data_IF_010268657840
#
_entry.id   IF_010268657840
#
_cell.length_a   1.000
_cell.length_b   1.000
_cell.length_c   1.000
_cell.angle_alpha   90.00
_cell.angle_beta   90.00
_cell.angle_gamma   90.00
#
_symmetry.space_group_name_H-M   'P 1'
#
loop_
_entity.id
_entity.type
_entity.pdbx_description
1 polymer ?
#
# COMPACT_ATOMS: atom_id res chain seq x y z
N UNK A 1 6.04 3.47 -4.81
CA UNK A 1 6.81 4.26 -5.56
C UNK A 1 6.14 5.21 -6.43
N UNK A 2 6.98 6.19 -6.85
CA UNK A 2 6.07 7.45 -7.67
C UNK A 2 6.35 7.17 -8.62
N UNK A 3 7.08 6.25 -9.58
CA UNK A 3 6.62 5.23 -10.72
C UNK A 3 5.67 4.02 -11.13
N UNK A 4 5.31 3.73 -12.18
CA UNK A 4 4.47 2.58 -12.46
C UNK A 4 5.63 1.12 -12.33
N UNK A 5 6.98 1.01 -12.34
CA UNK A 5 7.94 0.37 -11.91
C UNK A 5 8.28 -1.09 -12.74
N UNK A 6 6.67 -1.57 -13.03
CA UNK A 6 7.24 -3.02 -13.67
C UNK A 6 7.04 -2.53 -15.27
N UNK A 7 7.98 -2.52 -16.56
CA UNK A 7 8.27 -1.98 -17.41
C UNK A 7 8.02 -0.94 -18.35
N UNK A 8 8.01 0.10 -17.21
CA UNK A 8 7.99 1.63 -17.64
C UNK A 8 8.16 2.59 -16.14
N UNK A 9 9.11 3.66 -16.69
CA UNK A 9 8.94 4.31 -15.46
C UNK A 9 7.89 5.83 -15.08
N UNK A 10 7.22 5.34 -15.88
CA UNK A 10 5.55 6.85 -15.94
C UNK A 10 5.16 6.99 -14.47
N UNK A 11 5.49 8.18 -14.51
CA UNK A 11 5.00 8.71 -13.20
C UNK A 11 4.20 8.78 -12.71
N UNK A 12 3.61 8.98 -11.33
CA UNK A 12 2.44 8.91 -10.86
C UNK A 12 2.11 9.93 -9.19
N UNK A 13 1.30 10.26 -9.85
CA UNK A 13 0.88 11.89 -8.65
C UNK A 13 0.20 11.03 -7.09
N UNK A 14 1.64 11.28 -6.44
CA UNK A 14 1.78 10.52 -5.06
C UNK A 14 1.73 11.68 -3.69
N UNK A 15 1.91 13.11 -4.54
CA UNK A 15 2.06 13.98 -3.67
C UNK A 15 1.11 13.83 -2.83
N UNK A 16 -0.42 14.10 -2.73
CA UNK A 16 -1.34 13.97 -1.97
C UNK A 16 -1.41 12.73 -0.68
N UNK A 17 -0.92 11.86 -0.71
CA UNK A 17 -0.10 10.97 -0.26
C UNK A 17 1.00 11.41 1.19
N UNK A 18 1.75 11.73 -0.11
CA UNK A 18 3.21 12.34 1.09
C UNK A 18 2.27 13.84 2.25
N UNK A 19 1.72 14.53 1.50
CA UNK A 19 1.12 15.68 2.19
C UNK A 19 -0.04 15.10 3.72
N UNK A 20 -0.71 13.85 3.23
CA UNK A 20 -1.60 13.39 3.87
C UNK A 20 -0.40 12.98 5.56
N UNK A 21 0.86 11.68 5.20
CA UNK A 21 1.45 11.37 6.00
C UNK A 21 2.27 12.79 6.84
N UNK A 22 2.45 13.72 6.09
CA UNK A 22 3.37 15.09 6.92
C UNK A 22 2.05 15.91 7.99
N UNK A 23 1.15 15.96 7.49
CA UNK A 23 -0.10 16.73 8.37
C UNK A 23 -0.04 15.38 8.77
N UNK A 24 -0.47 14.74 9.47
CA UNK A 24 -0.56 13.17 9.91
C UNK A 24 0.25 13.63 11.40
N UNK A 25 1.38 13.97 10.98
CA UNK A 25 2.28 14.19 12.02
C UNK A 25 2.78 15.63 12.78
N UNK A 26 2.22 16.61 11.78
CA UNK A 26 2.06 17.89 12.18
C UNK A 26 0.99 17.91 13.15
N UNK A 27 0.44 17.13 12.90
CA UNK A 27 -1.10 16.72 14.17
C UNK A 27 -1.08 16.22 14.91
N UNK A 28 0.13 15.54 15.38
CA UNK A 28 -0.04 14.61 16.05
C UNK A 28 -1.28 13.41 16.09
N UNK A 29 -1.83 13.02 15.04
CA UNK A 29 -2.38 11.98 14.63
C UNK A 29 -2.49 10.39 15.41
N UNK A 30 -3.15 10.06 16.49
CA UNK A 30 -3.17 8.69 17.30
C UNK A 30 -3.02 7.44 16.12
N UNK A 31 -1.69 6.52 16.82
CA UNK A 31 -1.27 5.52 15.98
C UNK A 31 -1.94 4.94 15.42
N UNK A 32 -3.15 4.39 16.18
CA UNK A 32 -4.33 3.58 15.66
C UNK A 32 -5.22 4.02 14.26
N UNK A 33 -5.51 5.46 14.37
CA UNK A 33 -6.13 6.08 13.65
C UNK A 33 -5.49 6.55 12.46
N UNK A 34 -3.98 6.60 12.58
CA UNK A 34 -2.83 7.05 11.31
C UNK A 34 -3.40 5.06 10.60
N UNK A 35 -3.20 4.11 11.20
CA UNK A 35 -2.58 2.85 10.72
C UNK A 35 -3.91 2.32 10.33
N UNK A 36 -5.57 2.52 10.92
CA UNK A 36 -6.81 2.57 9.97
C UNK A 36 -7.01 3.24 8.94
N UNK A 37 -6.68 4.36 9.24
CA UNK A 37 -6.78 5.40 7.74
C UNK A 37 -5.66 5.44 6.47
N UNK A 38 -4.28 4.41 6.71
CA UNK A 38 -3.48 4.03 5.42
C UNK A 38 -4.46 2.51 5.26
N UNK A 39 -4.53 1.79 6.08
CA UNK A 39 -4.69 0.46 5.78
C UNK A 39 -6.70 0.44 5.39
N UNK A 40 -7.40 1.06 5.53
CA UNK A 40 -9.24 0.84 5.16
C UNK A 40 -9.70 2.53 5.56
N UNK A 41 -9.04 3.52 5.13
CA UNK A 41 -9.23 4.36 5.05
C UNK A 41 -10.75 5.24 4.34
N UNK A 42 -10.58 4.78 3.42
CA UNK A 42 -12.08 4.73 2.10
C UNK A 42 -12.38 3.54 2.96
N UNK A 43 -12.55 2.34 3.25
CA UNK A 43 -14.12 1.94 3.75
C UNK A 43 -14.24 2.16 4.69
N UNK A 44 -14.32 3.31 5.30
CA UNK A 44 -14.19 4.29 6.66
C UNK A 44 -16.42 4.56 6.54
N UNK A 45 -17.22 4.50 7.63
CA UNK A 45 -18.48 5.39 7.16
C UNK A 45 -18.19 6.59 6.77
N UNK A 46 -18.93 7.02 6.19
CA UNK A 46 -18.68 8.19 5.46
C UNK A 46 -16.82 8.86 5.28
N UNK A 47 -16.21 8.59 4.37
CA UNK A 47 -15.27 8.59 4.58
C UNK A 47 -14.35 10.11 3.92
N UNK A 48 -13.91 10.86 4.44
CA UNK A 48 -13.60 11.81 4.57
C UNK A 48 -12.78 12.16 3.08
N UNK A 49 -11.85 13.26 2.49
CA UNK A 49 -11.01 13.28 1.36
C UNK A 49 -9.69 12.60 1.67
N UNK A 50 -9.28 13.12 3.02
CA UNK A 50 -7.96 12.67 3.30
C UNK A 50 -8.03 11.28 3.89
N UNK A 51 -8.99 10.98 4.63
CA UNK A 51 -9.31 9.05 4.69
C UNK A 51 -8.94 8.35 3.50
N UNK A 52 -9.78 8.77 2.47
CA UNK A 52 -9.20 8.24 0.97
C UNK A 52 -8.11 8.00 0.57
N UNK A 53 -7.70 9.75 0.16
CA UNK A 53 -6.00 9.29 0.41
C UNK A 53 -5.34 8.88 1.11
N UNK A 54 -5.45 8.83 2.39
CA UNK A 54 -4.70 7.84 3.23
C UNK A 54 -4.43 6.02 2.57
N UNK A 55 -5.56 5.53 2.34
CA UNK A 55 -5.48 4.45 1.52
C UNK A 55 -4.90 4.20 0.23
N UNK A 56 -4.45 5.46 -0.17
CA UNK A 56 -3.09 5.43 -1.30
C UNK A 56 -2.04 4.73 -1.11
N UNK A 57 -2.07 4.67 0.51
CA UNK A 57 -0.90 3.95 1.11
C UNK A 57 -0.78 1.90 0.42
N UNK A 58 -1.92 1.56 -0.02
CA UNK A 58 -2.29 0.59 -0.45
C UNK A 58 -1.41 0.40 -2.73
N UNK A 59 -1.28 1.53 -2.92
CA UNK A 59 -1.12 1.59 -4.16
C UNK A 59 0.23 2.17 -4.33
N UNK A 60 1.09 2.26 -3.38
CA UNK A 60 2.19 2.61 -3.28
C UNK A 60 3.01 1.62 -3.96
N UNK A 61 2.78 -0.04 -4.16
CA UNK A 61 3.19 -0.78 -4.88
C UNK A 61 3.30 -0.46 -6.50
N UNK A 62 4.67 -1.47 -7.00
CA UNK A 62 4.61 -1.17 -8.36
C UNK A 62 3.46 -2.00 -9.26
N UNK A 63 3.49 -1.15 -10.52
CA UNK A 63 2.35 -1.60 -11.27
C UNK A 63 2.23 -1.89 -13.20
N UNK A 64 1.84 -2.26 -13.08
CA UNK A 64 2.41 -2.90 -14.88
C UNK A 64 0.95 -1.47 -15.51
N UNK A 65 1.67 -1.25 -16.65
CA UNK A 65 0.96 -0.87 -17.71
C UNK A 65 0.99 -1.38 -18.96
N UNK A 66 1.48 -2.77 -19.23
CA UNK A 66 2.10 -3.43 -20.31
C UNK A 66 0.32 -3.78 -21.00
N UNK A 67 0.13 -3.93 -22.04
CA UNK A 67 -0.80 -3.52 -22.81
C UNK A 67 -0.62 -5.30 -22.94
N UNK A 68 0.12 -6.40 -22.39
CA UNK A 68 0.22 -7.48 -22.74
C UNK A 68 -0.20 -8.40 -21.37
N UNK A 69 0.15 -7.85 -20.55
CA UNK A 69 0.01 -8.05 -18.88
C UNK A 69 -0.98 -9.33 -18.40
N UNK A 70 -0.95 -10.06 -17.84
CA UNK A 70 -1.50 -11.18 -17.51
C UNK A 70 -2.30 -11.07 -16.20
N UNK A 71 -3.83 -10.59 -16.05
CA UNK A 71 -4.60 -9.97 -15.10
C UNK A 71 -4.01 -10.74 -13.81
N UNK A 72 -4.51 -12.03 -14.07
CA UNK A 72 -4.19 -12.72 -12.75
C UNK A 72 -2.74 -12.74 -12.22
N UNK A 73 -1.82 -12.78 -13.17
CA UNK A 73 -0.66 -12.62 -12.45
C UNK A 73 -0.35 -11.44 -11.52
N UNK A 74 -0.92 -10.22 -12.21
CA UNK A 74 -0.25 -8.97 -11.54
C UNK A 74 -1.37 -8.99 -10.08
N UNK A 75 -2.35 -9.74 -9.97
CA UNK A 75 -3.38 -10.26 -8.89
C UNK A 75 -2.55 -10.42 -7.61
N UNK A 76 -1.50 -11.46 -7.95
CA UNK A 76 -1.08 -12.36 -7.21
C UNK A 76 -0.04 -11.26 -6.90
N UNK A 77 0.42 -10.69 -7.89
CA UNK A 77 2.62 -10.24 -7.35
C UNK A 77 1.85 -9.21 -6.64
N UNK A 78 0.58 -8.09 -6.76
CA UNK A 78 0.23 -7.00 -6.17
C UNK A 78 -0.49 -7.54 -4.44
N UNK A 79 -1.02 -8.49 -4.36
CA UNK A 79 -1.46 -8.77 -2.99
C UNK A 79 -0.32 -9.97 -2.22
N UNK A 80 0.90 -10.36 -3.50
CA UNK A 80 1.95 -10.69 -2.03
C UNK A 80 3.37 -9.56 -1.56
N UNK A 81 2.58 -8.46 -2.71
CA UNK A 81 3.59 -7.32 -1.93
C UNK A 81 2.70 -6.50 -1.10
N UNK A 82 1.31 -6.30 -1.18
CA UNK A 82 0.85 -5.75 -0.20
C UNK A 82 1.25 -6.62 1.29
N UNK A 83 0.58 -7.87 1.12
CA UNK A 83 0.98 -8.90 2.56
C UNK A 83 2.69 -8.33 3.09
N UNK A 84 3.49 -8.42 2.28
CA UNK A 84 4.97 -8.33 2.70
C UNK A 84 5.14 -6.72 3.51
N UNK A 85 4.68 -5.51 2.57
CA UNK A 85 4.46 -4.53 2.93
C UNK A 85 3.51 -4.27 4.75
N UNK A 86 2.52 -4.84 4.63
CA UNK A 86 1.96 -4.76 5.48
C UNK A 86 2.80 -5.54 6.79
N UNK A 87 2.72 -6.67 6.67
CA UNK A 87 3.43 -7.98 7.69
C UNK A 87 4.96 -7.23 8.12
N UNK A 88 5.56 -6.00 7.44
CA UNK A 88 6.99 -5.64 7.72
C UNK A 88 6.39 -4.52 8.04
N UNK A 89 5.63 -3.68 7.88
CA UNK A 89 5.06 -1.96 8.29
C UNK A 89 4.48 -2.09 9.83
N UNK A 90 4.04 -2.77 10.00
CA UNK A 90 2.99 -2.66 11.10
C UNK A 90 2.73 -3.80 11.70
N UNK A 91 3.50 -4.78 11.91
CA UNK A 91 3.65 -5.69 12.46
C UNK A 91 4.87 -6.54 12.75
N UNK A 92 5.78 -6.07 11.81
CA UNK A 92 7.27 -6.27 12.03
C UNK A 92 7.95 -7.75 12.01
N UNK A 93 6.76 -8.64 10.90
CA UNK A 93 7.12 -9.85 10.61
C UNK A 93 7.73 -9.73 9.10
N UNK A 94 8.19 -10.30 8.67
CA UNK A 94 8.76 -10.90 7.50
C UNK A 94 8.07 -12.08 6.82
N UNK A 95 7.02 -11.57 6.07
CA UNK A 95 6.07 -12.53 5.72
C UNK A 95 6.35 -12.99 4.05
N UNK A 96 7.71 -12.53 3.47
CA UNK A 96 7.55 -12.34 1.48
C UNK A 96 8.03 -14.07 1.64
N UNK A 97 8.12 -14.85 2.50
CA UNK A 97 8.36 -16.39 2.44
C UNK A 97 7.23 -16.82 1.98
N UNK A 98 6.45 -16.71 2.50
CA UNK A 98 4.91 -17.26 2.43
C UNK A 98 4.16 -16.99 1.18
N UNK A 99 4.87 -15.86 0.07
CA UNK A 99 4.89 -16.33 -1.35
C UNK A 99 4.61 -17.26 -1.89
N UNK A 100 5.16 -18.61 -1.17
CA UNK A 100 5.84 -19.85 -2.31
C UNK A 100 5.43 -20.67 -1.03
N UNK A 101 5.85 -20.92 0.74
CA UNK A 101 5.62 -22.01 1.27
C UNK A 101 5.36 -21.36 2.38
N UNK A 102 4.79 -22.26 3.48
CA UNK A 102 4.02 -22.14 4.58
C UNK A 102 5.53 -20.89 5.79
N UNK A 103 4.69 -19.99 6.32
CA UNK A 103 5.89 -19.11 7.49
C UNK A 103 6.64 -20.54 8.52
N UNK A 104 8.00 -19.89 8.35
CA UNK A 104 8.78 -20.79 9.24
C UNK A 104 8.37 -20.85 10.48
N UNK A 105 7.40 -20.04 11.43
CA UNK A 105 7.08 -19.69 12.75
C UNK A 105 5.50 -19.66 12.45
N UNK A 106 5.13 -20.64 11.45
CA UNK A 106 3.70 -20.61 11.81
C UNK A 106 3.51 -21.89 12.83
#
# INVERSE_FOLDING_TARGET
ADTAGYHSDNPRDIAPFRDYVINSFNQNLPFDKFTVEQLAGDLLPNPTKWQKVASCYNRLLQTTEEGGAQAKEYIAKYSSDRVRNVSGVWLGATMGCSECHDHKYD
#
